data_IF_811843995333
#
_entry.id   IF_811843995333
#
_cell.length_a   1.000
_cell.length_b   1.000
_cell.length_c   1.000
_cell.angle_alpha   90.00
_cell.angle_beta   90.00
_cell.angle_gamma   90.00
#
_symmetry.space_group_name_H-M   'P 1'
#
loop_
_entity.id
_entity.type
_entity.pdbx_description
1 polymer ?
#
# COMPACT_ATOMS: atom_id res chain seq x y z
N UNK A 1 -4.06 -5.78 15.76
CA UNK A 1 -4.50 -6.21 14.51
C UNK A 1 -3.35 -6.15 13.58
N UNK A 2 -3.21 -7.16 12.79
CA UNK A 2 -2.15 -6.99 11.30
C UNK A 2 -3.12 -6.74 10.15
N UNK A 3 -1.90 -5.86 9.46
CA UNK A 3 -2.84 -5.49 7.80
C UNK A 3 -2.01 -7.18 7.39
N UNK A 4 -3.14 -7.88 7.06
CA UNK A 4 -2.34 -9.07 6.39
C UNK A 4 -3.63 -9.28 5.18
N UNK A 5 -3.05 -9.88 4.15
CA UNK A 5 -4.05 -10.72 3.15
C UNK A 5 -4.31 -12.48 2.97
N UNK A 6 -4.94 -12.96 3.19
CA UNK A 6 -5.45 -14.44 3.02
C UNK A 6 -5.62 -15.45 2.03
N UNK A 7 -4.77 -15.76 1.40
CA UNK A 7 -5.11 -16.67 0.28
C UNK A 7 -5.27 -18.25 0.41
N UNK A 8 -5.65 -18.63 0.28
CA UNK A 8 -6.58 -19.88 0.06
C UNK A 8 -5.74 -20.55 -1.17
N UNK A 9 -4.72 -21.35 -1.09
CA UNK A 9 -4.43 -22.51 -1.73
C UNK A 9 -4.86 -23.64 -2.22
N UNK A 10 -5.29 -23.99 -3.54
CA UNK A 10 -5.77 -24.61 -3.79
C UNK A 10 -4.84 -25.54 -4.87
N UNK A 11 -5.26 -27.11 -4.57
CA UNK A 11 -4.69 -27.94 -5.25
C UNK A 11 -6.45 -28.69 -6.00
N UNK A 12 -6.11 -29.04 -7.26
CA UNK A 12 -7.16 -29.51 -7.79
C UNK A 12 -8.40 -28.70 -7.50
N UNK A 13 -8.34 -27.52 -7.23
CA UNK A 13 -9.54 -27.37 -6.57
C UNK A 13 -9.57 -27.37 -5.41
N UNK A 14 -8.91 -28.42 -4.54
CA UNK A 14 -9.53 -28.49 -3.27
C UNK A 14 -8.79 -27.32 -2.37
N UNK A 15 -9.03 -26.19 -1.62
CA UNK A 15 -8.43 -25.96 -0.42
C UNK A 15 -7.19 -26.71 0.13
N UNK A 16 -5.90 -26.80 0.31
CA UNK A 16 -5.16 -27.39 0.74
C UNK A 16 -4.20 -26.95 2.11
N UNK A 17 -4.53 -25.40 1.62
CA UNK A 17 -3.88 -24.18 2.86
C UNK A 17 -4.12 -23.15 2.60
N UNK A 18 -3.40 -22.01 3.71
CA UNK A 18 -3.60 -20.67 3.67
C UNK A 18 -2.27 -20.26 3.61
N UNK A 19 -2.17 -19.39 2.96
CA UNK A 19 -0.91 -18.21 3.02
C UNK A 19 -1.22 -16.92 3.29
N UNK A 20 -0.79 -16.52 4.28
CA UNK A 20 -0.51 -14.96 4.64
C UNK A 20 0.33 -14.23 4.37
N UNK A 21 -0.30 -13.11 3.60
CA UNK A 21 0.69 -12.19 2.75
C UNK A 21 0.60 -10.73 3.76
N UNK A 22 1.41 -10.29 4.18
CA UNK A 22 1.78 -9.01 4.81
C UNK A 22 1.28 -7.88 3.54
N UNK A 23 0.70 -6.89 3.44
CA UNK A 23 -0.08 -6.12 2.80
C UNK A 23 0.70 -4.63 3.35
N UNK A 24 2.30 -4.21 3.09
CA UNK A 24 2.69 -3.22 2.87
C UNK A 24 2.09 -2.61 1.48
N UNK A 25 1.27 -1.40 1.92
CA UNK A 25 0.06 -0.67 1.35
C UNK A 25 0.55 1.02 1.01
N UNK A 26 0.03 1.71 0.54
CA UNK A 26 0.19 3.36 0.75
C UNK A 26 -0.77 3.89 2.25
N UNK A 27 -1.10 3.35 2.74
CA UNK A 27 -1.08 4.02 4.09
C UNK A 27 0.03 4.42 4.70
N UNK A 28 -0.28 5.67 5.72
CA UNK A 28 0.93 6.11 5.94
C UNK A 28 1.10 5.54 7.37
N UNK A 29 2.35 5.12 7.89
CA UNK A 29 3.02 4.10 8.73
C UNK A 29 4.45 4.59 9.16
N UNK A 30 4.54 4.34 10.27
CA UNK A 30 5.91 4.57 11.18
C UNK A 30 6.76 3.34 10.67
N UNK A 31 7.95 3.76 10.56
CA UNK A 31 8.86 2.43 9.48
C UNK A 31 10.03 2.92 9.85
N UNK A 32 10.82 1.99 10.83
CA UNK A 32 12.60 2.27 10.66
C UNK A 32 13.31 2.88 9.44
N UNK A 33 14.02 3.96 9.60
CA UNK A 33 14.73 3.98 8.86
C UNK A 33 15.83 3.09 8.06
N UNK A 34 16.19 2.52 8.83
CA UNK A 34 17.19 0.82 8.21
C UNK A 34 16.14 0.18 6.97
N UNK A 35 14.73 -0.30 7.67
CA UNK A 35 14.04 -1.18 7.06
C UNK A 35 13.25 0.04 5.41
N UNK A 36 13.22 1.37 5.40
CA UNK A 36 13.19 1.96 4.49
C UNK A 36 14.29 1.83 3.45
N UNK A 37 15.60 2.16 4.15
CA UNK A 37 16.22 2.04 3.16
C UNK A 37 16.55 1.11 1.87
N UNK A 38 16.44 -0.17 3.11
CA UNK A 38 16.93 -1.09 2.66
C UNK A 38 15.07 -1.52 1.29
N UNK A 39 14.11 -1.79 1.34
CA UNK A 39 12.83 -1.32 0.49
C UNK A 39 13.37 -0.35 -0.66
N UNK A 40 14.26 0.67 -0.13
CA UNK A 40 14.32 1.99 -1.68
C UNK A 40 15.50 1.26 -2.23
N UNK A 41 16.67 0.18 -1.78
CA UNK A 41 17.47 -0.19 -2.93
C UNK A 41 17.14 -1.40 -2.99
N UNK A 42 15.87 -2.01 -2.95
CA UNK A 42 15.41 -2.83 -3.74
C UNK A 42 14.05 -2.52 -4.58
N UNK A 43 13.65 -1.54 -4.75
CA UNK A 43 12.52 -0.93 -5.80
C UNK A 43 13.62 -0.67 -7.13
N UNK A 44 12.79 -1.65 -8.12
CA UNK A 44 13.32 -0.81 -9.61
C UNK A 44 12.61 0.81 -10.00
N UNK A 45 13.10 1.45 -10.13
CA UNK A 45 12.66 3.39 -10.54
C UNK A 45 11.67 3.28 -12.19
N UNK A 46 12.22 2.09 -12.56
CA UNK A 46 11.21 2.32 -13.83
C UNK A 46 9.69 1.81 -13.77
N UNK A 47 9.60 1.16 -12.85
CA UNK A 47 8.16 0.43 -12.05
C UNK A 47 7.77 1.45 -10.83
N UNK A 48 6.25 1.22 -10.83
CA UNK A 48 5.52 2.02 -9.77
C UNK A 48 5.46 1.23 -8.60
N UNK A 49 6.45 1.85 -7.86
CA UNK A 49 6.93 1.45 -6.50
C UNK A 49 5.91 0.80 -5.57
N UNK A 50 4.55 1.08 -5.40
CA UNK A 50 3.26 0.55 -4.61
C UNK A 50 3.21 -0.92 -5.16
N UNK A 51 3.09 -1.14 -6.67
CA UNK A 51 2.89 -2.27 -7.62
C UNK A 51 4.06 -3.20 -7.15
N UNK A 52 5.06 -2.62 -6.88
CA UNK A 52 6.44 -3.63 -6.58
C UNK A 52 6.00 -4.65 -5.08
N UNK A 53 4.92 -3.63 -4.33
CA UNK A 53 5.44 -4.22 -2.54
C UNK A 53 4.27 -5.49 -2.23
N UNK A 54 3.67 -6.09 -3.62
CA UNK A 54 2.87 -6.68 -3.64
C UNK A 54 2.52 -8.01 -4.65
N UNK A 55 2.84 -9.26 -4.29
CA UNK A 55 2.51 -10.50 -6.12
C UNK A 55 1.70 -9.53 -6.37
N UNK A 56 1.79 -10.52 -7.99
CA UNK A 56 3.00 -10.76 -8.44
C UNK A 56 4.39 -9.90 -8.70
N UNK A 57 4.63 -8.65 -8.02
CA UNK A 57 5.34 -7.57 -8.20
C UNK A 57 6.90 -7.78 -8.34
N UNK A 58 7.35 -6.95 -7.34
CA UNK A 58 9.48 -7.40 -7.12
C UNK A 58 9.76 -8.40 -6.43
N UNK A 59 9.69 -9.33 -6.90
CA UNK A 59 9.80 -10.37 -6.16
C UNK A 59 11.19 -10.46 -4.98
N UNK A 60 12.30 -9.82 -4.56
CA UNK A 60 13.42 -9.83 -4.02
C UNK A 60 12.78 -8.66 -3.18
N UNK A 61 12.05 -7.63 -2.87
CA UNK A 61 11.13 -6.73 -2.32
C UNK A 61 10.10 -7.52 -1.50
N UNK A 62 9.28 -8.42 -2.13
CA UNK A 62 8.56 -9.37 -1.69
C UNK A 62 9.31 -10.25 -0.60
N UNK A 63 10.04 -10.24 -0.66
CA UNK A 63 10.94 -11.45 0.19
C UNK A 63 11.07 -10.82 1.20
N UNK A 64 12.11 -9.87 1.22
CA UNK A 64 12.58 -8.70 2.09
C UNK A 64 11.19 -8.70 2.92
N UNK A 65 9.75 -7.85 2.40
CA UNK A 65 8.56 -7.10 3.23
C UNK A 65 8.51 -8.63 3.98
N UNK A 66 8.47 -9.80 2.98
CA UNK A 66 7.20 -11.13 4.38
C UNK A 66 8.17 -11.31 5.46
N UNK A 67 9.20 -10.89 6.08
CA UNK A 67 10.13 -10.61 7.08
C UNK A 67 9.44 -10.03 8.28
N UNK A 68 8.93 -9.43 8.02
CA UNK A 68 8.02 -8.13 8.84
C UNK A 68 6.61 -8.51 9.15
N UNK A 69 5.81 -7.81 10.14
CA UNK A 69 4.32 -7.78 9.57
C UNK A 69 3.87 -6.17 10.24
N UNK A 70 2.70 -6.36 9.30
CA UNK A 70 2.58 -5.01 9.03
C UNK A 70 1.47 -4.73 10.68
N UNK A 71 1.38 -4.21 11.81
CA UNK A 71 0.86 -4.30 12.69
C UNK A 71 -0.03 -2.80 12.22
N UNK A 72 -1.34 -2.54 12.43
CA UNK A 72 -1.91 -1.67 13.05
C UNK A 72 -2.12 -0.57 14.23
N UNK A 73 -1.85 0.68 13.85
CA UNK A 73 -1.92 1.37 15.39
C UNK A 73 -3.71 1.97 15.47
N UNK A 74 -4.18 1.41 16.11
CA UNK A 74 -5.49 2.31 16.82
C UNK A 74 -5.13 3.24 17.40
N UNK A 75 -6.11 4.05 17.37
CA UNK A 75 -6.36 4.66 18.31
C UNK A 75 -7.39 4.42 19.81
N UNK A 76 -7.03 5.22 20.88
CA UNK A 76 -7.54 4.23 22.48
C UNK A 76 -8.72 4.16 22.02
N UNK A 77 -9.34 5.97 21.90
CA UNK A 77 -11.14 5.65 21.97
C UNK A 77 -11.76 5.10 20.55
N UNK A 78 -11.21 4.83 19.47
CA UNK A 78 -11.22 5.04 18.10
C UNK A 78 -11.49 6.06 16.68
N UNK A 79 -11.03 7.07 17.50
CA UNK A 79 -10.32 8.39 17.00
C UNK A 79 -9.65 7.74 15.34
N UNK A 80 -9.92 8.61 14.52
CA UNK A 80 -8.72 9.01 13.19
C UNK A 80 -7.22 9.20 14.06
N UNK A 81 -6.36 8.63 13.70
CA UNK A 81 -5.04 8.96 14.14
C UNK A 81 -4.31 10.14 12.90
N UNK A 82 -5.07 10.21 11.98
CA UNK A 82 -4.36 10.50 10.52
C UNK A 82 -5.63 11.14 10.08
N UNK A 83 -5.43 11.95 9.53
CA UNK A 83 -6.73 12.59 8.77
C UNK A 83 -5.82 13.61 7.30
N UNK A 84 -6.62 12.99 6.74
CA UNK A 84 -6.33 13.14 4.86
C UNK A 84 -6.53 14.88 5.05
N UNK A 85 -5.39 15.48 5.06
CA UNK A 85 -6.01 16.83 5.11
C UNK A 85 -5.79 17.84 3.45
N UNK A 86 -5.74 16.41 2.06
CA UNK A 86 -4.90 16.71 1.14
C UNK A 86 -6.65 16.79 -0.03
N UNK A 87 -7.17 16.53 -0.03
CA UNK A 87 -8.73 15.97 -0.07
C UNK A 87 -9.17 17.32 0.47
N UNK A 88 -9.44 17.22 1.32
CA UNK A 88 -10.14 18.68 2.11
C UNK A 88 -9.46 20.36 1.06
N UNK A 89 -8.06 20.47 1.25
CA UNK A 89 -7.79 21.17 0.57
C UNK A 89 -7.31 21.55 -1.02
N UNK A 90 -7.42 20.41 -1.63
CA UNK A 90 -8.45 20.33 -2.61
C UNK A 90 -9.56 20.56 -3.29
N UNK A 91 -10.29 20.20 -2.34
CA UNK A 91 -12.39 19.68 -2.49
C UNK A 91 -12.47 21.67 -2.47
N UNK A 92 -11.77 22.64 -1.38
CA UNK A 92 -12.10 23.73 -1.03
C UNK A 92 -11.37 24.25 -2.13
N UNK A 93 -10.60 23.84 -3.29
CA UNK A 93 -10.00 25.00 -4.36
C UNK A 93 -10.74 24.42 -5.65
N UNK A 94 -11.98 23.78 -5.38
CA UNK A 94 -12.22 23.00 -6.98
C UNK A 94 -11.22 21.91 -7.61
N UNK A 95 -10.34 22.04 -7.37
CA UNK A 95 -9.84 21.22 -7.84
C UNK A 95 -10.12 20.22 -8.18
N UNK A 96 -9.57 18.90 -9.31
CA UNK A 96 -10.65 17.63 -9.42
C UNK A 96 -9.94 16.92 -10.55
N UNK A 97 -9.32 15.68 -10.27
CA UNK A 97 -8.38 14.49 -10.89
C UNK A 97 -9.25 14.17 -12.12
N UNK A 98 -8.61 14.10 -13.37
CA UNK A 98 -9.53 13.96 -14.38
C UNK A 98 -7.99 12.89 -15.07
N UNK A 99 -9.06 11.55 -15.39
CA UNK A 99 -8.44 10.57 -15.89
C UNK A 99 -8.88 11.00 -17.64
N UNK A 100 -8.10 11.20 -18.51
CA UNK A 100 -8.30 11.58 -19.77
C UNK A 100 -6.91 10.49 -20.97
N UNK A 101 -7.39 9.70 -21.29
CA UNK A 101 -6.87 8.64 -22.43
C UNK A 101 -5.47 7.75 -21.36
N UNK A 102 -6.38 7.56 -19.97
CA UNK A 102 -5.11 7.17 -19.38
C UNK A 102 -4.35 7.49 -18.66
N UNK A 103 -4.32 8.91 -18.33
CA UNK A 103 -3.19 9.45 -18.26
C UNK A 103 -4.42 10.26 -17.13
N UNK A 104 -3.64 10.77 -15.95
CA UNK A 104 -4.35 11.20 -14.32
C UNK A 104 -3.73 12.64 -15.08
N UNK A 105 -4.75 13.62 -14.94
CA UNK A 105 -4.59 15.31 -14.90
C UNK A 105 -4.95 15.67 -13.63
N UNK A 106 -4.80 17.00 -13.35
CA UNK A 106 -5.33 18.03 -12.32
C UNK A 106 -6.04 18.97 -13.13
N UNK A 107 -7.33 19.83 -12.96
CA UNK A 107 -7.53 20.77 -13.73
C UNK A 107 -8.15 21.77 -12.25
N UNK A 108 -8.73 22.89 -12.45
CA UNK A 108 -9.57 23.68 -11.83
C UNK A 108 -11.44 22.88 -12.47
N UNK A 109 -12.19 22.35 -11.23
CA UNK A 109 -13.36 22.48 -11.35
C UNK A 109 -14.06 23.67 -12.10
N UNK A 110 -14.86 23.15 -13.04
CA UNK A 110 -15.86 24.45 -13.91
C UNK A 110 -16.50 25.12 -12.67
#
# INVERSE_FOLDING_TARGET
>A
LYNVRRKRRRFLGIPVGRRTLNVFGTSPRFLEGAFARRCAGLIDPALDPEKQMRPPGNPALIAYLNEYRCRFLPAKDGAALITDIGREWRDVRGIEKVVEQGVSRWRQAP
#
